data_IF_549340901513
#
_entry.id   IF_549340901513
#
_cell.length_a   1.000
_cell.length_b   1.000
_cell.length_c   1.000
_cell.angle_alpha   90.00
_cell.angle_beta   90.00
_cell.angle_gamma   90.00
#
_symmetry.space_group_name_H-M   'P 1'
#
loop_
_entity.id
_entity.type
_entity.pdbx_description
1 polymer ?
#
# COMPACT_ATOMS: atom_id res chain seq x y z
N UNK A 1 18.02 5.26 -16.89
CA UNK A 1 17.56 5.32 -15.34
C UNK A 1 18.44 5.87 -14.73
N UNK A 2 18.76 6.75 -13.91
CA UNK A 2 19.64 7.58 -13.57
C UNK A 2 20.47 6.54 -12.38
N UNK A 3 21.36 6.06 -12.64
CA UNK A 3 22.26 5.06 -11.76
C UNK A 3 22.44 5.77 -10.37
N UNK A 4 21.79 4.89 -9.41
CA UNK A 4 21.84 4.94 -7.73
C UNK A 4 23.07 4.74 -7.00
N UNK A 5 23.34 5.93 -6.10
CA UNK A 5 24.59 5.71 -5.47
C UNK A 5 24.16 3.98 -4.44
N UNK A 6 25.22 2.92 -4.37
CA UNK A 6 24.65 2.22 -3.67
C UNK A 6 25.04 2.51 -2.32
N UNK A 7 23.32 2.09 -1.49
CA UNK A 7 23.68 2.19 0.24
C UNK A 7 24.63 1.08 0.90
N UNK A 8 25.89 1.05 1.10
CA UNK A 8 26.16 -0.09 1.68
C UNK A 8 25.58 -0.72 3.67
N UNK A 9 25.38 -2.15 3.20
CA UNK A 9 25.31 -2.75 4.51
C UNK A 9 26.33 -2.64 5.39
N UNK A 10 26.25 -2.49 6.43
CA UNK A 10 27.06 -2.98 7.30
C UNK A 10 27.38 -4.60 7.47
N UNK A 11 28.73 -4.97 7.74
CA UNK A 11 28.90 -6.09 7.24
C UNK A 11 28.68 -6.36 9.12
N UNK A 12 28.87 -5.74 10.19
CA UNK A 12 27.98 -6.27 11.57
C UNK A 12 28.01 -4.98 12.32
N UNK A 13 26.82 -5.35 12.84
CA UNK A 13 25.98 -4.03 13.80
C UNK A 13 26.71 -3.93 15.25
N UNK A 14 27.86 -3.18 14.83
CA UNK A 14 28.27 -2.74 16.48
C UNK A 14 27.54 -1.29 16.95
N UNK A 15 26.99 -0.53 16.08
CA UNK A 15 26.22 -0.03 17.06
C UNK A 15 24.78 0.41 16.12
N UNK A 16 24.04 -0.67 16.86
CA UNK A 16 22.53 -0.51 16.07
C UNK A 16 21.48 0.14 16.15
N UNK A 17 21.17 1.00 15.39
CA UNK A 17 19.89 1.89 15.37
C UNK A 17 18.70 1.37 16.69
N UNK A 18 18.04 2.27 17.30
CA UNK A 18 17.13 2.53 18.31
C UNK A 18 15.90 1.24 17.95
N UNK A 19 15.55 0.90 16.87
CA UNK A 19 14.89 0.13 16.51
C UNK A 19 15.59 -1.26 16.11
N UNK A 20 16.66 -1.63 15.23
CA UNK A 20 17.36 -2.58 15.38
C UNK A 20 17.54 -2.64 16.91
N UNK A 21 18.33 -2.36 17.63
CA UNK A 21 18.33 -2.40 18.55
C UNK A 21 16.98 -3.24 20.16
N UNK A 22 15.89 -2.79 19.18
CA UNK A 22 14.37 -3.01 19.89
C UNK A 22 14.24 -4.58 19.38
N UNK A 23 14.33 -4.59 18.24
CA UNK A 23 14.49 -5.95 17.12
C UNK A 23 14.86 -7.01 17.86
N UNK A 24 16.35 -7.03 18.21
CA UNK A 24 17.25 -7.60 18.76
C UNK A 24 17.00 -8.27 19.93
N UNK A 25 16.12 -7.78 20.76
CA UNK A 25 15.45 -8.54 22.40
C UNK A 25 14.71 -9.37 22.06
N UNK A 26 13.85 -9.95 21.60
CA UNK A 26 12.90 -10.76 20.88
C UNK A 26 13.87 -11.84 20.20
N UNK A 27 13.72 -13.25 20.80
CA UNK A 27 13.82 -14.45 20.31
C UNK A 27 14.53 -14.68 18.54
N UNK A 28 13.26 -14.77 17.90
CA UNK A 28 12.89 -14.56 16.34
C UNK A 28 12.28 -13.52 16.24
N UNK A 29 13.28 -12.18 15.89
CA UNK A 29 12.68 -10.56 15.03
C UNK A 29 12.27 -11.25 13.66
N UNK A 30 11.39 -10.79 13.57
CA UNK A 30 10.51 -11.03 12.26
C UNK A 30 10.47 -12.40 11.53
N UNK A 31 10.00 -12.97 12.50
CA UNK A 31 9.80 -14.92 12.76
C UNK A 31 10.50 -15.79 11.48
N UNK A 32 12.02 -14.76 11.13
CA UNK A 32 13.17 -15.54 9.93
C UNK A 32 13.94 -16.55 11.26
N UNK A 33 14.52 -17.44 10.10
CA UNK A 33 15.56 -18.39 11.01
C UNK A 33 16.58 -17.72 11.21
N UNK A 34 17.31 -18.36 12.04
CA UNK A 34 18.45 -18.05 13.10
C UNK A 34 19.57 -17.63 11.79
N UNK A 35 19.52 -18.62 10.83
CA UNK A 35 20.38 -18.18 10.31
C UNK A 35 20.87 -16.98 9.35
N UNK A 36 19.82 -16.27 8.96
CA UNK A 36 19.23 -15.38 7.99
C UNK A 36 18.85 -14.15 8.83
N UNK A 37 18.75 -14.16 10.22
CA UNK A 37 18.15 -13.22 11.28
C UNK A 37 19.31 -12.16 11.12
N UNK A 38 20.74 -12.05 11.30
CA UNK A 38 21.52 -11.38 11.33
C UNK A 38 21.81 -10.89 9.88
N UNK A 39 21.48 -11.17 8.75
CA UNK A 39 21.84 -10.37 7.44
C UNK A 39 20.48 -9.92 7.90
N UNK A 40 19.17 -10.42 7.96
CA UNK A 40 17.75 -9.27 7.89
C UNK A 40 18.11 -7.93 8.73
N UNK A 41 18.12 -8.28 10.14
CA UNK A 41 18.88 -7.06 10.90
C UNK A 41 20.29 -6.15 10.28
N UNK A 42 20.78 -6.50 9.17
CA UNK A 42 22.08 -5.69 8.83
C UNK A 42 21.30 -4.80 7.55
N UNK A 43 20.60 -5.34 7.14
CA UNK A 43 19.71 -4.67 5.94
C UNK A 43 18.35 -3.59 6.40
N UNK A 44 18.20 -4.19 7.59
CA UNK A 44 17.02 -3.49 8.20
C UNK A 44 18.25 -2.01 8.73
N UNK A 45 19.45 -2.51 9.54
CA UNK A 45 20.17 -0.89 9.71
C UNK A 45 20.38 -0.31 8.67
N UNK A 46 20.78 -0.25 7.17
CA UNK A 46 20.82 0.07 6.35
C UNK A 46 20.08 0.70 6.24
N UNK A 47 18.90 0.00 5.92
CA UNK A 47 17.27 1.07 5.24
C UNK A 47 17.34 2.37 6.08
N UNK A 48 17.10 2.01 7.64
CA UNK A 48 16.70 3.15 8.55
C UNK A 48 18.19 4.02 8.44
N UNK A 49 19.13 3.93 8.48
CA UNK A 49 20.38 4.89 8.44
C UNK A 49 20.70 5.66 7.25
N UNK A 50 20.29 4.93 6.07
CA UNK A 50 20.28 5.67 4.86
C UNK A 50 19.31 6.36 4.73
N UNK A 51 18.11 6.26 4.61
CA UNK A 51 16.70 6.91 5.16
C UNK A 51 16.89 8.05 6.16
N UNK A 52 17.34 7.95 7.04
CA UNK A 52 17.77 8.38 8.42
C UNK A 52 18.87 10.17 7.20
N UNK A 53 19.35 10.02 6.86
CA UNK A 53 20.67 10.85 6.21
C UNK A 53 19.79 11.53 5.20
N UNK A 54 17.98 11.33 4.47
CA UNK A 54 17.46 11.72 4.00
C UNK A 54 16.32 12.43 4.97
N UNK A 55 16.91 12.59 6.31
CA UNK A 55 15.17 13.09 6.97
C UNK A 55 14.38 12.61 7.64
N UNK A 56 14.15 11.71 6.99
CA UNK A 56 13.42 10.26 7.45
C UNK A 56 13.35 9.98 8.67
N UNK A 57 12.22 9.49 9.43
CA UNK A 57 11.71 9.48 10.87
C UNK A 57 12.00 7.79 11.19
N UNK A 58 12.27 7.00 11.64
CA UNK A 58 11.92 5.66 11.72
C UNK A 58 11.68 5.00 13.23
N UNK A 59 11.11 3.93 12.86
CA UNK A 59 9.93 3.45 14.26
C UNK A 59 10.07 1.87 13.85
N UNK A 60 9.65 1.44 15.52
CA UNK A 60 9.84 -0.06 15.25
C UNK A 60 8.38 -0.26 15.17
N UNK A 61 7.68 -1.22 14.61
CA UNK A 61 6.43 -1.73 14.33
C UNK A 61 5.85 -3.14 15.80
N UNK A 62 4.89 -2.83 15.69
CA UNK A 62 4.03 -3.63 16.62
C UNK A 62 3.95 -5.02 16.28
N UNK A 63 4.58 -5.60 14.92
CA UNK A 63 4.90 -7.27 14.66
C UNK A 63 6.13 -7.59 14.48
N UNK A 64 5.91 -8.33 15.54
CA UNK A 64 7.81 -9.29 15.68
C UNK A 64 7.89 -10.47 15.13
N UNK A 65 7.50 -11.63 14.41
CA UNK A 65 6.66 -12.24 13.59
C UNK A 65 6.12 -11.98 11.93
N UNK A 66 6.83 -13.55 11.51
CA UNK A 66 6.35 -13.07 10.03
C UNK A 66 4.58 -13.75 10.10
N UNK A 67 4.10 -12.47 9.34
CA UNK A 67 2.58 -12.87 8.74
C UNK A 67 2.42 -13.88 7.83
N UNK A 68 0.98 -14.23 8.18
CA UNK A 68 0.25 -15.45 7.54
C UNK A 68 0.25 -15.19 5.67
N UNK A 69 0.97 -15.43 4.76
CA UNK A 69 0.67 -15.59 3.39
C UNK A 69 0.10 -14.43 3.05
N UNK A 70 -1.36 -15.24 2.95
CA UNK A 70 -2.46 -14.21 2.25
C UNK A 70 -2.30 -13.03 3.06
N UNK A 71 -2.18 -12.64 4.36
CA UNK A 71 -2.60 -11.36 5.03
C UNK A 71 -1.03 -10.61 5.34
N UNK A 72 0.03 -10.95 4.65
CA UNK A 72 1.03 -9.77 4.61
C UNK A 72 0.71 -8.36 4.12
N UNK A 73 0.37 -8.68 3.06
CA UNK A 73 -0.17 -7.03 2.83
C UNK A 73 -0.76 -5.70 3.76
N UNK A 74 -1.60 -6.51 4.22
CA UNK A 74 -2.97 -6.08 5.70
C UNK A 74 -1.75 -5.99 6.82
N UNK A 75 -0.71 -6.74 7.14
CA UNK A 75 -0.10 -6.81 8.33
C UNK A 75 0.50 -6.09 8.90
N UNK A 76 0.23 -5.76 10.31
CA UNK A 76 1.38 -4.76 11.00
C UNK A 76 3.03 -5.08 10.06
N UNK A 77 3.22 -3.93 10.40
CA UNK A 77 4.93 -3.98 10.05
C UNK A 77 5.93 -4.35 10.76
N UNK A 78 7.20 -4.55 10.65
CA UNK A 78 7.99 -4.82 11.41
C UNK A 78 9.14 -3.58 11.86
N UNK A 79 8.85 -2.32 11.15
CA UNK A 79 9.04 -0.57 11.02
C UNK A 79 8.72 -0.45 10.48
N UNK A 80 8.33 1.42 10.56
CA UNK A 80 7.96 1.96 9.70
C UNK A 80 9.37 3.08 9.59
N UNK A 81 9.01 4.03 7.84
CA UNK A 81 9.85 5.46 7.94
C UNK A 81 8.48 6.08 7.55
N UNK A 82 8.91 7.21 8.08
CA UNK A 82 8.02 8.42 7.83
C UNK A 82 8.62 9.44 7.29
N UNK A 83 8.36 10.23 5.98
CA UNK A 83 8.67 10.77 5.11
C UNK A 83 7.44 12.27 4.46
N UNK A 84 7.65 13.23 4.91
CA UNK A 84 6.93 14.28 4.33
C UNK A 84 5.14 14.15 4.51
N UNK A 85 5.09 13.23 6.32
CA UNK A 85 4.25 13.15 6.37
C UNK A 85 3.35 11.65 5.93
N UNK A 86 3.79 11.28 4.91
CA UNK A 86 3.90 9.82 4.80
C UNK A 86 4.43 8.69 5.29
N UNK A 87 4.03 7.55 6.07
CA UNK A 87 4.04 6.62 6.65
C UNK A 87 4.36 5.11 5.81
N UNK A 88 5.69 4.18 5.69
CA UNK A 88 5.47 3.66 4.93
C UNK A 88 6.38 2.48 5.68
N UNK A 89 5.82 1.47 5.40
CA UNK A 89 5.14 0.30 6.64
C UNK A 89 6.15 -0.55 5.61
N UNK A 90 7.28 -1.30 6.74
CA UNK A 90 7.98 -2.30 6.61
C UNK A 90 7.78 -3.62 6.71
N UNK A 91 7.95 -4.51 6.12
CA UNK A 91 7.97 -6.14 6.73
C UNK A 91 8.95 -7.12 6.04
N UNK A 92 9.94 -7.30 6.70
CA UNK A 92 10.92 -8.34 6.20
C UNK A 92 10.43 -9.69 6.35
N UNK A 93 10.90 -10.60 5.31
CA UNK A 93 10.52 -12.18 5.16
C UNK A 93 11.35 -13.21 5.22
N UNK A 94 11.45 -13.90 5.20
CA UNK A 94 12.19 -15.13 5.16
C UNK A 94 11.26 -16.19 3.82
N UNK A 95 11.94 -16.16 2.25
CA UNK A 95 11.24 -17.03 1.79
C UNK A 95 11.07 -18.86 2.10
N UNK A 96 10.43 -19.80 1.39
CA UNK A 96 10.14 -20.57 1.70
C UNK A 96 10.82 -21.56 0.32
N UNK A 97 11.80 -22.39 0.41
CA UNK A 97 11.54 -23.60 -0.72
C UNK A 97 10.62 -24.10 -0.35
N UNK A 98 10.39 -24.80 -1.80
CA UNK A 98 9.09 -25.58 -2.49
C UNK A 98 9.86 -26.38 -3.16
N UNK A 99 9.58 -28.23 -2.18
CA UNK A 99 10.26 -29.15 -2.79
C UNK A 99 9.19 -30.20 -3.00
N UNK A 100 9.16 -30.93 -3.87
CA UNK A 100 7.68 -32.07 -4.10
C UNK A 100 7.85 -32.93 -2.79
N UNK A 101 6.74 -33.20 -2.04
CA UNK A 101 6.93 -34.21 -1.21
C UNK A 101 6.82 -35.54 -1.41
N UNK A 102 7.52 -36.49 -0.66
CA UNK A 102 8.24 -37.41 -0.55
C UNK A 102 6.64 -38.30 0.30
N UNK A 103 5.70 -38.98 -0.32
CA UNK A 103 4.99 -39.14 1.12
C UNK A 103 5.19 -40.61 1.94
N UNK A 104 5.10 -40.35 2.98
CA UNK A 104 5.84 -41.12 3.79
C UNK A 104 4.97 -42.76 3.78
N UNK A 105 5.20 -43.78 4.59
CA UNK A 105 4.61 -45.20 4.47
C UNK A 105 3.65 -44.93 5.51
N UNK A 106 3.70 -43.94 6.60
CA UNK A 106 2.62 -43.70 7.56
C UNK A 106 1.72 -42.80 6.90
N UNK A 107 1.82 -42.21 6.08
CA UNK A 107 1.03 -41.30 5.14
C UNK A 107 0.02 -41.89 4.20
N UNK A 108 0.91 -42.84 3.16
CA UNK A 108 0.51 -43.77 2.51
C UNK A 108 -0.58 -44.83 3.15
N UNK A 109 -0.29 -45.49 4.06
CA UNK A 109 -1.05 -46.37 5.55
C UNK A 109 -2.49 -45.73 5.44
N UNK A 110 -2.37 -44.35 6.10
CA UNK A 110 -3.50 -43.05 6.61
C UNK A 110 -4.42 -43.02 5.67
N UNK A 111 -3.68 -42.43 4.18
CA UNK A 111 -4.73 -41.91 2.96
C UNK A 111 -5.08 -43.20 2.05
N UNK A 112 -4.57 -44.32 2.56
CA UNK A 112 -5.32 -46.17 2.27
C UNK A 112 -6.22 -46.45 3.11
N UNK A 113 -6.53 -45.98 4.20
CA UNK A 113 -7.40 -45.87 5.77
C UNK A 113 -8.76 -45.30 5.02
N UNK A 114 -8.06 -44.11 4.88
CA UNK A 114 -9.12 -42.89 5.05
C UNK A 114 -9.41 -41.69 4.04
N UNK A 115 -10.68 -42.05 3.05
CA UNK A 115 -10.70 -41.16 1.66
C UNK A 115 -10.25 -39.56 2.02
N UNK A 116 -10.56 -39.10 3.08
CA UNK A 116 -10.83 -37.38 3.52
C UNK A 116 -9.46 -37.32 3.17
N UNK A 117 -8.29 -38.35 3.66
CA UNK A 117 -7.10 -37.72 3.73
C UNK A 117 -5.93 -37.42 2.72
N UNK A 118 -5.16 -36.27 2.35
CA UNK A 118 -4.80 -35.76 1.11
C UNK A 118 -3.56 -35.47 1.37
N UNK A 119 -2.50 -36.40 1.14
CA UNK A 119 -1.61 -36.28 0.98
C UNK A 119 -0.86 -35.03 0.57
N UNK A 120 0.02 -34.24 1.01
CA UNK A 120 0.43 -32.70 0.47
C UNK A 120 1.14 -32.75 -0.51
N UNK A 121 1.41 -32.54 -1.52
CA UNK A 121 1.77 -32.51 -2.53
C UNK A 121 3.27 -31.65 -2.70
N UNK A 122 3.22 -30.79 -1.87
CA UNK A 122 4.88 -30.28 -1.15
C UNK A 122 5.17 -30.10 -0.18
N UNK A 123 6.94 -29.91 0.47
CA UNK A 123 7.18 -29.70 1.60
C UNK A 123 7.63 -28.57 1.34
N UNK A 124 7.84 -27.62 2.42
CA UNK A 124 7.85 -25.73 2.46
C UNK A 124 9.48 -26.17 4.01
N UNK A 125 10.11 -25.52 3.02
CA UNK A 125 11.53 -25.25 4.46
C UNK A 125 11.71 -23.68 3.86
N UNK A 126 12.22 -23.59 5.26
CA UNK A 126 12.71 -21.91 5.67
C UNK A 126 14.38 -21.41 4.21
N UNK A 127 14.34 -21.13 3.12
CA UNK A 127 14.99 -20.79 2.41
C UNK A 127 16.21 -19.54 2.96
N UNK A 128 17.43 -19.62 2.53
CA UNK A 128 18.39 -18.17 2.84
C UNK A 128 17.54 -17.09 2.37
N UNK A 129 16.98 -17.11 1.35
CA UNK A 129 16.33 -15.46 1.02
C UNK A 129 15.93 -14.92 1.60
N UNK A 130 15.74 -13.97 1.38
CA UNK A 130 15.14 -13.01 2.01
C UNK A 130 13.77 -12.24 1.04
N UNK A 131 12.63 -11.40 1.87
CA UNK A 131 11.83 -10.28 1.06
C UNK A 131 11.54 -9.57 1.49
N UNK A 132 11.49 -8.13 0.98
CA UNK A 132 10.96 -7.16 1.76
C UNK A 132 10.18 -6.26 1.08
N UNK A 133 8.90 -6.20 1.91
CA UNK A 133 7.16 -5.69 1.31
C UNK A 133 7.28 -4.28 1.84
N UNK A 134 6.88 -3.24 1.40
CA UNK A 134 6.77 -1.88 1.64
C UNK A 134 5.00 -1.85 1.20
N UNK A 135 4.53 -0.96 2.39
CA UNK A 135 3.07 -0.76 2.35
C UNK A 135 2.80 0.67 2.72
N UNK A 136 2.24 1.39 2.45
CA UNK A 136 1.72 2.53 2.54
C UNK A 136 1.98 3.74 1.54
N UNK A 137 1.52 4.79 1.34
CA UNK A 137 1.87 5.62 0.03
C UNK A 137 1.00 5.46 -1.52
N UNK A 138 1.17 5.47 -2.59
CA UNK A 138 0.92 5.13 -3.51
C UNK A 138 2.68 4.57 -4.35
N UNK A 139 2.37 3.05 -4.98
CA UNK A 139 3.99 3.10 -5.15
C UNK A 139 4.31 3.86 -6.38
N UNK A 140 5.81 4.16 -6.58
CA UNK A 140 5.99 4.74 -7.36
C UNK A 140 6.37 3.68 -8.97
N UNK A 141 7.58 2.61 -8.14
CA UNK A 141 8.10 1.64 -9.01
C UNK A 141 7.37 0.42 -8.30
N UNK A 142 7.70 0.39 -7.06
CA UNK A 142 7.51 -1.38 -6.68
C UNK A 142 7.31 -1.18 -5.17
N UNK A 143 6.51 -1.95 -4.89
CA UNK A 143 6.15 -2.38 -2.99
C UNK A 143 7.07 -4.03 -2.33
N UNK A 144 7.65 -4.84 -3.64
CA UNK A 144 8.38 -5.52 -3.20
C UNK A 144 9.54 -5.86 -3.87
N UNK A 145 10.27 -6.18 -2.97
CA UNK A 145 11.93 -6.50 -3.28
C UNK A 145 12.17 -7.49 -2.93
N UNK A 146 12.93 -8.76 -3.31
CA UNK A 146 13.29 -10.29 -2.92
C UNK A 146 14.92 -10.41 -3.53
N UNK A 147 15.21 -11.30 -2.55
CA UNK A 147 16.76 -11.80 -3.25
C UNK A 147 16.55 -12.99 -4.53
N UNK A 148 17.01 -12.96 -5.25
CA UNK A 148 16.92 -13.81 -6.96
C UNK A 148 18.53 -14.21 -7.29
N UNK A 149 18.19 -15.30 -8.02
CA UNK A 149 19.80 -15.43 -8.43
C UNK A 149 20.57 -14.19 -8.86
N UNK A 150 20.37 -13.34 -9.56
CA UNK A 150 20.77 -12.58 -10.19
C UNK A 150 21.31 -11.09 -9.43
N UNK A 151 20.07 -10.96 -8.03
CA UNK A 151 20.47 -9.71 -8.04
C UNK A 151 20.07 -10.00 -5.85
N UNK A 152 21.10 -9.54 -5.26
CA UNK A 152 20.65 -9.63 -3.89
C UNK A 152 19.81 -8.13 -3.19
N UNK A 153 19.28 -8.40 -1.85
CA UNK A 153 18.24 -7.21 -1.38
C UNK A 153 19.59 -6.41 -0.83
N UNK A 154 20.92 -6.55 -0.60
CA UNK A 154 21.92 -5.71 -0.39
C UNK A 154 22.26 -4.28 -2.04
N UNK A 155 22.21 -5.45 -3.11
CA UNK A 155 22.08 -4.14 -4.56
C UNK A 155 20.43 -3.89 -4.47
N UNK A 156 19.71 -3.85 -4.02
CA UNK A 156 18.76 -3.36 -4.06
C UNK A 156 17.95 -1.90 -3.15
N UNK A 157 18.99 -1.98 -2.16
CA UNK A 157 18.72 -1.03 -0.70
C UNK A 157 18.68 0.65 -1.27
N UNK A 158 19.32 0.98 -2.82
CA UNK A 158 19.40 1.94 -2.89
C UNK A 158 18.19 2.63 -3.43
N UNK A 159 17.73 1.71 -4.64
CA UNK A 159 16.29 1.68 -5.26
C UNK A 159 14.90 2.02 -4.10
N UNK A 160 15.06 0.61 -2.64
CA UNK A 160 14.19 0.85 -1.63
C UNK A 160 14.42 2.22 -0.98
N UNK A 161 15.23 2.42 -0.82
CA UNK A 161 15.56 4.02 -0.02
C UNK A 161 14.66 5.27 -0.86
N UNK A 162 15.14 5.42 -2.31
CA UNK A 162 14.64 6.29 -3.44
C UNK A 162 13.15 6.21 -3.17
N UNK A 163 12.45 4.79 -3.47
CA UNK A 163 11.06 4.62 -3.29
C UNK A 163 10.53 5.20 -2.20
N UNK A 164 10.95 5.02 -0.86
CA UNK A 164 10.62 5.68 0.46
C UNK A 164 10.05 7.03 0.00
N UNK A 165 11.46 7.89 -0.76
CA UNK A 165 11.48 9.10 -1.28
C UNK A 165 10.19 9.57 -1.46
N UNK A 166 9.91 8.92 -2.78
CA UNK A 166 9.08 9.54 -4.22
C UNK A 166 7.66 9.29 -3.59
N UNK A 167 7.55 8.21 -2.65
CA UNK A 167 6.11 8.29 -1.76
C UNK A 167 5.70 9.08 -0.64
N UNK A 168 7.16 9.96 -0.11
CA UNK A 168 6.59 10.82 0.69
C UNK A 168 6.28 12.04 -0.23
N UNK A 169 7.00 12.57 -1.53
CA UNK A 169 6.59 13.31 -2.60
C UNK A 169 5.52 13.20 -3.20
N UNK A 170 4.91 12.07 -3.61
CA UNK A 170 3.69 11.76 -4.43
C UNK A 170 2.73 12.34 -3.07
N UNK A 171 2.90 11.88 -1.67
CA UNK A 171 1.56 12.05 -0.69
C UNK A 171 1.84 13.78 -0.44
N UNK A 172 2.62 14.43 -0.68
CA UNK A 172 3.12 15.90 -0.48
C UNK A 172 2.32 16.29 -1.25
N UNK A 173 2.65 16.11 -2.36
CA UNK A 173 2.26 16.44 -3.94
C UNK A 173 0.07 16.37 -3.42
N UNK A 174 -0.09 15.17 -3.72
CA UNK A 174 -1.01 14.73 -3.34
C UNK A 174 -1.62 16.28 -2.43
N UNK A 175 -1.09 16.19 -0.82
CA UNK A 175 -1.87 16.94 0.24
C UNK A 175 -2.25 18.60 -0.60
N UNK A 176 -1.33 18.84 -0.89
CA UNK A 176 -1.41 20.38 -1.69
C UNK A 176 -2.74 20.25 -2.76
N UNK A 177 -2.89 19.47 -3.93
CA UNK A 177 -3.48 19.44 -4.57
C UNK A 177 -5.03 19.08 -4.28
N UNK A 178 -5.31 18.57 -2.90
CA UNK A 178 -6.63 18.59 -2.39
C UNK A 178 -6.66 19.30 -1.70
N UNK A 179 -6.23 20.15 -1.08
CA UNK A 179 -6.26 22.05 -0.24
C UNK A 179 -6.59 22.67 -1.25
N UNK A 180 -6.20 22.61 -2.66
CA UNK A 180 -6.17 23.35 -3.63
C UNK A 180 -7.79 23.08 -4.53
N UNK A 181 -7.89 22.09 -4.92
CA UNK A 181 -9.07 21.39 -4.82
C UNK A 181 -10.66 21.76 -3.60
N UNK A 182 -10.03 21.63 -2.85
CA UNK A 182 -11.40 22.09 -1.73
C UNK A 182 -11.60 23.68 -1.50
N UNK A 183 -10.27 24.19 -1.57
CA UNK A 183 -10.66 26.07 -1.86
C UNK A 183 -11.50 26.16 -3.45
N UNK A 184 -10.74 25.47 -4.27
CA UNK A 184 -12.20 25.46 -5.38
C UNK A 184 -13.39 25.35 -5.91
N UNK A 185 -13.84 24.29 -4.60
CA UNK A 185 -15.20 23.60 -4.75
C UNK A 185 -15.80 24.75 -3.58
N UNK A 186 -15.16 25.14 -2.59
CA UNK A 186 -16.03 26.35 -1.66
C UNK A 186 -16.01 27.49 -2.63
N UNK A 187 -15.31 27.96 -3.28
CA UNK A 187 -15.88 29.31 -4.30
C UNK A 187 -16.85 28.77 -5.50
N UNK A 188 -16.71 27.53 -5.75
CA UNK A 188 -17.74 26.93 -6.53
C UNK A 188 -18.96 27.24 -6.12
N UNK A 189 -19.05 26.45 -4.81
CA UNK A 189 -19.88 25.65 -3.98
C UNK A 189 -20.94 27.43 -3.57
N UNK A 190 -19.92 28.54 -3.26
CA UNK A 190 -20.34 30.26 -2.93
C UNK A 190 -20.81 30.57 -3.90
N UNK A 191 -20.45 30.60 -4.78
CA UNK A 191 -20.92 31.44 -6.41
C UNK A 191 -22.03 30.41 -6.77
N UNK A 192 -22.21 29.50 -6.49
CA UNK A 192 -24.02 28.30 -7.16
C UNK A 192 -24.87 28.84 -5.83
N UNK A 193 -24.42 28.89 -4.79
CA UNK A 193 -25.34 29.59 -3.54
C UNK A 193 -25.53 31.26 -3.73
N UNK A 194 -25.27 31.36 -4.31
CA UNK A 194 -25.25 33.10 -4.48
C UNK A 194 -26.29 33.66 -5.64
N UNK A 195 -25.96 32.44 -6.97
CA UNK A 195 -27.22 32.26 -8.18
C UNK A 195 -28.30 31.78 -7.77
N UNK A 196 -28.26 30.92 -6.87
CA UNK A 196 -29.84 30.47 -6.50
C UNK A 196 -30.57 31.14 -5.59
N UNK A 197 -29.96 32.09 -5.09
CA UNK A 197 -30.24 32.90 -4.03
C UNK A 197 -30.87 34.26 -5.34
N UNK A 198 -30.21 34.58 -5.84
CA UNK A 198 -30.19 35.63 -7.18
C UNK A 198 -31.57 35.27 -7.73
N UNK A 199 -31.80 33.54 -8.33
CA UNK A 199 -32.40 33.02 -8.79
C UNK A 199 -33.72 33.14 -8.39
N UNK A 200 -33.80 32.83 -6.92
CA UNK A 200 -34.95 33.13 -5.91
C UNK A 200 -35.68 34.12 -5.78
N UNK A 201 -34.58 35.12 -5.89
CA UNK A 201 -34.81 36.96 -5.59
C UNK A 201 -35.77 37.09 -6.84
N UNK A 202 -35.36 36.68 -7.94
CA UNK A 202 -35.99 37.14 -9.24
C UNK A 202 -37.10 36.59 -9.47
N UNK A 203 -37.56 35.13 -8.99
CA UNK A 203 -38.33 34.20 -9.38
C UNK A 203 -39.74 34.85 -8.68
N UNK A 204 -39.63 35.90 -7.78
CA UNK A 204 -40.96 36.36 -7.36
C UNK A 204 -41.68 35.85 -6.25
N UNK A 205 -41.23 34.53 -5.85
CA UNK A 205 -41.74 33.54 -4.95
C UNK A 205 -42.25 33.96 -3.13
N UNK A 206 -43.47 34.65 -2.78
CA UNK A 206 -43.44 34.73 -1.51
C UNK A 206 -43.18 33.70 -0.60
N UNK A 207 -42.77 33.32 0.68
CA UNK A 207 -42.42 32.57 1.95
C UNK A 207 -43.91 31.90 2.15
N UNK A 208 -44.19 30.61 1.52
CA UNK A 208 -45.54 29.84 2.23
C UNK A 208 -45.71 29.11 1.12
N UNK A 209 -45.30 29.38 -0.07
CA UNK A 209 -45.90 28.32 -1.39
C UNK A 209 -45.06 27.22 -1.80
N UNK A 210 -43.98 26.77 -1.30
CA UNK A 210 -42.89 25.69 -1.35
C UNK A 210 -42.62 24.28 -0.33
N UNK A 211 -44.16 23.73 -0.08
CA UNK A 211 -43.83 22.31 -0.04
C UNK A 211 -44.68 20.89 -1.13
N UNK A 212 -45.01 22.10 -2.02
CA UNK A 212 -45.54 21.39 -3.36
C UNK A 212 -44.99 21.55 -4.75
N UNK A 213 -44.45 23.08 -4.36
CA UNK A 213 -43.94 22.97 -6.21
C UNK A 213 -42.27 23.13 -6.10
N UNK A 214 -41.59 22.58 -5.15
CA UNK A 214 -40.16 22.02 -4.94
C UNK A 214 -40.07 20.98 -6.09
N UNK A 215 -41.06 20.13 -5.85
CA UNK A 215 -41.49 18.67 -6.38
C UNK A 215 -41.24 18.55 -7.61
N UNK A 216 -42.00 19.29 -8.03
CA UNK A 216 -42.29 19.71 -9.95
C UNK A 216 -41.03 20.61 -10.76
N UNK A 217 -40.35 21.22 -9.73
CA UNK A 217 -39.23 21.61 -10.94
C UNK A 217 -38.14 21.03 -10.59
N UNK A 218 -37.83 20.23 -9.37
CA UNK A 218 -36.39 18.92 -9.50
C UNK A 218 -36.88 17.81 -10.52
N UNK A 219 -38.60 17.58 -10.51
CA UNK A 219 -38.73 16.36 -11.58
C UNK A 219 -38.56 17.27 -13.21
N UNK A 220 -38.95 18.65 -13.40
CA UNK A 220 -38.88 18.80 -14.98
C UNK A 220 -37.05 19.01 -15.10
N UNK A 221 -36.24 19.40 -14.29
CA UNK A 221 -34.70 19.93 -14.43
C UNK A 221 -34.24 18.06 -14.53
N UNK A 222 -34.76 17.01 -14.28
CA UNK A 222 -33.99 16.18 -14.64
C UNK A 222 -34.66 15.63 -15.42
N UNK A 223 -35.89 15.60 -16.41
CA UNK A 223 -36.80 15.22 -17.04
C UNK A 223 -35.98 15.37 -18.78
N UNK A 224 -35.61 16.69 -18.50
CA UNK A 224 -34.95 17.37 -19.98
C UNK A 224 -33.41 16.58 -19.77
N UNK A 225 -33.09 16.22 -18.67
CA UNK A 225 -31.50 15.74 -19.15
C UNK A 225 -31.71 14.57 -19.19
N UNK A 226 -32.52 14.05 -19.48
CA UNK A 226 -33.01 12.09 -19.94
C UNK A 226 -33.54 11.82 -21.33
N UNK A 227 -34.22 13.50 -21.84
CA UNK A 227 -34.99 13.38 -22.80
C UNK A 227 -33.95 13.56 -24.15
N UNK A 228 -32.44 14.68 -23.67
CA UNK A 228 -31.78 15.15 -24.17
C UNK A 228 -30.44 13.68 -24.88
N UNK A 229 -30.85 13.02 -23.77
CA UNK A 229 -29.55 11.71 -24.29
C UNK A 229 -30.07 10.56 -24.97
N UNK A 230 -31.47 10.35 -24.92
CA UNK A 230 -31.84 9.51 -25.68
C UNK A 230 -32.50 9.85 -27.17
N UNK A 231 -32.81 11.11 -27.42
CA UNK A 231 -32.87 11.84 -28.74
C UNK A 231 -31.60 11.91 -29.69
N UNK A 232 -30.13 12.13 -28.80
CA UNK A 232 -29.21 12.31 -29.88
C UNK A 232 -28.90 10.53 -30.25
N UNK A 233 -28.95 9.87 -28.89
CA UNK A 233 -28.80 8.23 -29.51
C UNK A 233 -29.65 7.51 -30.78
N UNK A 234 -31.04 7.98 -31.29
CA UNK A 234 -31.50 7.68 -31.61
C UNK A 234 -31.59 8.41 -32.93
N UNK A 235 -30.98 9.00 -33.29
CA UNK A 235 -30.52 9.51 -34.70
C UNK A 235 -28.63 9.45 -35.47
N UNK A 236 -28.27 8.25 -34.45
CA UNK A 236 -27.40 7.75 -34.70
C UNK A 236 -27.35 6.20 -35.62
N UNK A 237 -28.41 5.70 -35.38
CA UNK A 237 -28.66 4.30 -35.53
C UNK A 237 -29.56 4.09 -37.32
N UNK A 238 -30.09 5.17 -37.72
CA UNK A 238 -30.45 4.91 -39.23
C UNK A 238 -30.78 6.12 -39.83
N UNK A 239 -29.29 6.02 -40.43
CA UNK A 239 -29.24 6.72 -41.94
C UNK A 239 -28.95 5.68 -42.85
N UNK A 240 -29.81 5.40 -43.69
CA UNK A 240 -29.82 4.84 -45.29
C UNK A 240 -28.15 5.20 -45.86
#
# INVERSE_FOLDING_TARGET
MAVLEPVPAPARLTQPHAAVKAMQSHSQPMGVAKAVQARALRLVQALVLATQRHGHVSKIGPTHGAPQKHRRRSAAPHFTITTQGQTCDFLVLQEQERTDHTASEKELAEAKRYSWVTIPRFDYSPADRLRIILSGGQPHRASEWADTAARSLEDQLAEIVQEVGLRGEAAERKRLADLEAARQQRLRWEASMKQTKIDYQASGCRPGAYVTCAITVLAIRQNVRQTSVTSVEFASRHRP
#
